data_IF_896652146092
#
_entry.id   IF_896652146092
#
_cell.length_a   1.000
_cell.length_b   1.000
_cell.length_c   1.000
_cell.angle_alpha   90.00
_cell.angle_beta   90.00
_cell.angle_gamma   90.00
#
_symmetry.space_group_name_H-M   'P 1'
#
loop_
_entity.id
_entity.type
_entity.pdbx_description
1 polymer ?
#
# COMPACT_ATOMS: atom_id res chain seq x y z
N UNK A 1 20.48 -11.86 6.54
CA UNK A 1 19.87 -13.64 6.78
C UNK A 1 20.29 -14.47 7.47
N UNK A 2 19.58 -15.57 8.03
CA UNK A 2 20.70 -16.70 8.36
C UNK A 2 21.37 -17.58 7.73
N UNK A 3 23.06 -17.31 7.41
CA UNK A 3 23.68 -18.04 6.76
C UNK A 3 23.85 -16.83 5.69
N UNK A 4 24.03 -15.33 5.76
CA UNK A 4 24.40 -14.36 4.97
C UNK A 4 25.26 -13.41 6.03
N UNK A 5 26.49 -12.70 5.09
CA UNK A 5 26.86 -12.02 6.67
C UNK A 5 26.07 -10.75 6.52
N UNK A 6 26.12 -9.57 7.51
CA UNK A 6 25.58 -8.61 7.67
C UNK A 6 26.54 -7.37 7.12
N UNK A 7 26.39 -6.35 7.57
CA UNK A 7 27.20 -4.82 6.85
C UNK A 7 27.31 -4.06 7.95
N UNK A 8 28.54 -3.97 8.44
CA UNK A 8 28.93 -3.49 10.20
C UNK A 8 29.49 -2.32 10.14
N UNK A 9 29.61 -1.81 9.04
CA UNK A 9 30.10 -0.45 9.03
C UNK A 9 29.47 0.68 8.52
N UNK A 10 28.74 0.73 8.10
CA UNK A 10 27.71 1.21 7.22
C UNK A 10 27.16 2.26 8.25
N UNK A 11 26.30 1.50 9.38
CA UNK A 11 25.38 2.52 10.39
C UNK A 11 26.55 3.72 10.79
N UNK A 12 28.19 3.40 11.39
CA UNK A 12 29.07 3.96 12.01
C UNK A 12 28.87 5.58 11.29
N UNK A 13 29.13 5.06 9.75
CA UNK A 13 29.46 6.36 9.03
C UNK A 13 28.05 7.10 8.50
N UNK A 14 26.61 6.34 8.42
CA UNK A 14 25.51 7.16 8.50
C UNK A 14 25.41 7.80 10.23
N UNK A 15 25.64 7.51 11.10
CA UNK A 15 25.47 8.40 12.47
C UNK A 15 26.35 10.05 12.29
N UNK A 16 27.59 9.28 11.62
CA UNK A 16 28.50 10.68 11.81
C UNK A 16 28.04 11.85 10.70
N UNK A 17 27.29 11.22 9.97
CA UNK A 17 26.84 12.30 8.63
C UNK A 17 25.23 12.52 9.11
N UNK A 18 25.16 12.50 10.63
CA UNK A 18 24.21 12.86 11.14
C UNK A 18 22.56 12.36 11.04
N UNK A 19 22.60 10.90 10.41
CA UNK A 19 21.28 10.40 10.39
C UNK A 19 20.86 9.42 11.12
N UNK A 20 20.05 9.85 12.16
CA UNK A 20 19.37 9.18 13.36
C UNK A 20 19.10 7.70 12.43
N UNK A 21 19.54 6.70 13.05
CA UNK A 21 19.26 5.69 13.53
C UNK A 21 18.63 4.88 14.31
N UNK A 22 17.64 3.46 14.54
CA UNK A 22 16.71 3.20 15.29
C UNK A 22 16.95 1.48 14.54
N UNK A 23 16.38 0.86 15.81
CA UNK A 23 16.61 -0.69 15.27
C UNK A 23 14.87 -0.97 15.14
N UNK A 24 14.56 -2.01 14.39
CA UNK A 24 13.71 -3.30 13.91
C UNK A 24 13.62 -4.13 13.96
N UNK A 25 12.90 -5.08 14.23
CA UNK A 25 12.29 -6.37 14.57
C UNK A 25 11.40 -6.69 13.60
N UNK A 26 12.07 -7.89 12.59
CA UNK A 26 10.82 -8.68 11.88
C UNK A 26 11.07 -10.11 11.66
N UNK A 27 10.32 -11.24 11.67
CA UNK A 27 9.98 -12.53 12.23
C UNK A 27 9.90 -13.42 10.92
N UNK A 28 10.54 -14.63 10.44
CA UNK A 28 10.25 -15.29 9.69
C UNK A 28 9.57 -16.60 10.49
N UNK A 29 8.50 -17.67 10.25
CA UNK A 29 8.72 -18.39 10.26
C UNK A 29 9.33 -19.72 9.88
N UNK A 30 9.61 -21.17 10.17
CA UNK A 30 10.03 -22.32 9.87
C UNK A 30 9.83 -22.67 8.20
N UNK A 31 10.88 -23.50 7.77
CA UNK A 31 10.29 -24.07 6.43
C UNK A 31 10.15 -25.59 6.73
N UNK A 32 9.19 -25.92 6.18
CA UNK A 32 8.89 -27.22 6.39
C UNK A 32 8.87 -28.38 5.48
N UNK A 33 9.27 -29.36 5.02
CA UNK A 33 9.23 -30.33 4.11
C UNK A 33 7.70 -30.98 3.85
N UNK A 34 7.42 -30.64 2.88
CA UNK A 34 6.02 -31.17 2.28
C UNK A 34 5.54 -32.59 2.76
N UNK A 35 6.94 -33.39 2.51
CA UNK A 35 6.54 -34.69 2.48
C UNK A 35 6.66 -35.37 4.31
N UNK A 36 6.30 -34.52 5.05
CA UNK A 36 6.50 -34.34 6.49
C UNK A 36 4.72 -33.97 7.07
N UNK A 37 4.19 -33.53 6.11
CA UNK A 37 3.18 -32.14 6.08
C UNK A 37 1.76 -33.57 6.24
N UNK A 38 0.79 -33.70 6.42
CA UNK A 38 -0.49 -34.23 6.38
C UNK A 38 -1.17 -33.52 6.04
N UNK A 39 -1.57 -32.81 4.89
CA UNK A 39 -2.75 -32.10 4.34
C UNK A 39 -3.84 -32.99 4.26
N UNK A 40 -4.12 -34.22 4.81
CA UNK A 40 -5.72 -34.81 4.50
C UNK A 40 -6.20 -33.85 6.33
N UNK A 41 -5.86 -33.36 6.67
CA UNK A 41 -6.02 -32.71 7.87
C UNK A 41 -6.42 -31.23 7.76
N UNK A 42 -6.27 -30.84 6.47
CA UNK A 42 -6.07 -29.14 6.37
C UNK A 42 -7.32 -29.17 5.39
N UNK A 43 -7.62 -27.52 5.45
CA UNK A 43 -8.60 -27.27 4.41
C UNK A 43 -7.62 -26.67 3.05
N UNK A 44 -8.33 -27.24 1.69
CA UNK A 44 -7.40 -26.99 0.91
C UNK A 44 -8.00 -25.37 -0.13
N UNK A 45 -7.40 -24.67 0.12
CA UNK A 45 -7.27 -23.07 -1.13
C UNK A 45 -6.79 -22.94 -2.02
N UNK A 46 -7.46 -23.23 -3.63
CA UNK A 46 -7.40 -22.98 -4.45
C UNK A 46 -7.23 -21.30 -4.64
N UNK A 47 -6.24 -21.35 -6.05
CA UNK A 47 -6.27 -19.98 -6.61
C UNK A 47 -7.74 -19.71 -7.39
N UNK A 48 -8.02 -18.25 -7.61
CA UNK A 48 -9.13 -18.30 -8.65
C UNK A 48 -8.43 -18.95 -10.07
N UNK A 49 -9.86 -19.47 -10.57
CA UNK A 49 -10.05 -20.06 -12.02
C UNK A 49 -9.53 -19.14 -12.93
N UNK A 50 -10.26 -17.36 -12.73
CA UNK A 50 -9.79 -16.51 -13.88
C UNK A 50 -8.70 -15.67 -13.12
N UNK A 51 -7.28 -15.98 -13.83
CA UNK A 51 -6.10 -15.34 -13.40
C UNK A 51 -5.96 -13.89 -13.84
N UNK A 52 -6.15 -13.24 -13.15
CA UNK A 52 -6.09 -11.78 -13.30
C UNK A 52 -4.43 -11.16 -12.99
N UNK A 53 -3.77 -11.22 -14.27
CA UNK A 53 -2.22 -10.90 -14.67
C UNK A 53 -2.12 -9.56 -13.75
N UNK A 54 -0.57 -9.35 -12.80
CA UNK A 54 -0.28 -8.06 -11.98
C UNK A 54 0.45 -7.33 -13.55
N UNK A 55 0.46 -7.34 -14.83
CA UNK A 55 1.06 -6.41 -15.22
C UNK A 55 -0.43 -5.82 -16.43
N UNK A 56 -0.15 -5.08 -16.80
CA UNK A 56 -1.42 -4.59 -18.02
C UNK A 56 -0.68 -4.99 -18.96
N UNK A 57 0.25 -5.23 -19.13
CA UNK A 57 0.82 -5.72 -20.68
C UNK A 57 1.49 -7.27 -20.77
N UNK A 58 0.67 -7.62 -19.71
CA UNK A 58 0.34 -9.41 -19.91
C UNK A 58 -0.93 -9.58 -20.55
N UNK A 59 -1.79 -10.35 -21.27
CA UNK A 59 -2.96 -10.20 -21.86
C UNK A 59 -3.71 -11.55 -20.77
N UNK A 60 -2.90 -12.77 -20.85
CA UNK A 60 -3.32 -13.83 -20.01
C UNK A 60 -2.43 -14.26 -19.47
N UNK A 61 -2.64 -15.01 -18.22
CA UNK A 61 -1.75 -15.86 -17.67
C UNK A 61 -1.55 -17.38 -18.29
N UNK A 62 -0.53 -18.09 -18.85
CA UNK A 62 -1.15 -19.15 -19.55
C UNK A 62 -1.43 -19.85 -18.51
N UNK A 63 -2.04 -21.27 -19.24
CA UNK A 63 -2.69 -22.29 -17.79
C UNK A 63 -2.07 -23.13 -17.40
N UNK A 64 -1.19 -22.54 -16.11
CA UNK A 64 -0.67 -22.82 -15.50
C UNK A 64 -1.29 -23.77 -14.22
N UNK A 65 -0.64 -25.16 -13.99
CA UNK A 65 -1.17 -25.78 -13.02
C UNK A 65 -0.91 -25.38 -11.65
N UNK A 66 -1.95 -24.79 -11.26
CA UNK A 66 -1.87 -23.94 -10.15
C UNK A 66 -1.78 -24.71 -8.76
N UNK A 67 -0.82 -24.42 -7.54
CA UNK A 67 -0.51 -25.24 -6.56
C UNK A 67 -1.18 -24.89 -5.56
N UNK A 68 -2.19 -25.58 -4.66
CA UNK A 68 -3.39 -24.87 -3.81
C UNK A 68 -2.27 -25.03 -2.70
N UNK A 69 -2.81 -23.53 -1.89
CA UNK A 69 -2.15 -23.17 -0.55
C UNK A 69 -3.76 -24.26 0.48
N UNK A 70 -2.81 -24.83 1.57
CA UNK A 70 -3.86 -24.91 3.17
C UNK A 70 -4.02 -24.13 3.81
N UNK A 71 -4.85 -24.02 4.73
CA UNK A 71 -5.47 -23.53 5.68
C UNK A 71 -5.26 -24.66 7.06
N UNK A 72 -4.72 -24.44 8.07
CA UNK A 72 -4.26 -25.24 9.13
C UNK A 72 -4.77 -24.16 10.44
N UNK A 73 -4.49 -24.90 12.31
CA UNK A 73 -4.78 -23.93 13.13
C UNK A 73 -3.98 -24.57 13.95
N UNK A 74 -3.91 -23.86 14.63
CA UNK A 74 -3.25 -24.31 16.61
C UNK A 74 -3.95 -24.63 17.40
N UNK A 75 -3.68 -25.42 18.51
CA UNK A 75 -4.27 -26.24 19.15
C UNK A 75 -4.09 -25.28 20.56
N UNK A 76 -5.18 -25.82 21.44
CA UNK A 76 -4.80 -25.55 22.96
C UNK A 76 -3.39 -25.95 23.20
N UNK A 77 -2.75 -27.16 23.22
CA UNK A 77 -1.64 -27.89 23.84
C UNK A 77 -0.55 -26.34 22.74
N UNK A 78 -0.53 -26.17 21.58
CA UNK A 78 0.47 -25.28 21.02
C UNK A 78 0.57 -24.07 21.84
N UNK A 79 -0.37 -23.28 22.54
CA UNK A 79 -0.71 -22.39 23.27
C UNK A 79 -0.21 -22.41 24.34
N UNK A 80 0.07 -23.88 25.22
CA UNK A 80 0.46 -23.97 26.27
C UNK A 80 2.22 -24.07 26.37
N UNK A 81 2.59 -24.56 25.41
CA UNK A 81 3.98 -25.03 24.74
C UNK A 81 4.89 -23.52 24.98
N UNK A 82 4.18 -22.68 24.14
CA UNK A 82 4.49 -21.24 24.25
C UNK A 82 4.05 -20.58 25.50
N UNK A 83 3.25 -20.45 26.57
CA UNK A 83 3.36 -20.06 27.73
C UNK A 83 4.27 -20.71 28.54
N UNK A 84 4.33 -21.57 28.60
CA UNK A 84 5.19 -22.37 29.34
C UNK A 84 6.62 -21.68 28.94
N UNK A 85 6.83 -21.22 28.22
CA UNK A 85 8.31 -20.73 27.10
C UNK A 85 8.41 -19.39 26.81
N UNK A 86 7.63 -18.31 27.22
CA UNK A 86 7.80 -17.45 26.71
C UNK A 86 8.72 -16.59 27.19
N UNK A 87 9.57 -16.51 28.37
CA UNK A 87 10.33 -16.22 28.75
C UNK A 87 11.75 -17.07 28.30
N UNK A 88 11.87 -17.50 27.25
CA UNK A 88 12.61 -18.28 26.19
C UNK A 88 12.80 -17.68 24.41
N UNK A 89 11.87 -16.91 24.21
CA UNK A 89 11.68 -16.52 23.54
C UNK A 89 12.50 -14.70 23.48
N UNK A 90 13.20 -14.37 22.38
CA UNK A 90 13.86 -13.44 22.21
C UNK A 90 13.14 -11.79 22.65
N UNK A 91 12.22 -11.52 22.54
CA UNK A 91 11.04 -10.77 22.88
C UNK A 91 10.95 -10.31 24.57
N UNK A 92 10.44 -11.38 24.80
CA UNK A 92 10.04 -11.99 26.04
C UNK A 92 11.00 -12.42 27.20
N UNK A 93 12.13 -12.86 26.53
CA UNK A 93 13.42 -12.52 27.63
C UNK A 93 14.20 -11.61 27.44
N UNK A 94 13.70 -10.34 27.07
CA UNK A 94 14.73 -9.56 27.00
C UNK A 94 15.67 -9.04 25.93
N UNK A 95 15.87 -10.65 25.19
CA UNK A 95 16.90 -10.10 24.47
C UNK A 95 17.21 -9.07 23.03
N UNK A 96 15.96 -8.80 22.66
CA UNK A 96 15.85 -7.67 21.91
C UNK A 96 14.90 -6.78 22.13
N UNK A 97 15.28 -5.39 22.89
CA UNK A 97 14.43 -4.78 22.74
C UNK A 97 13.60 -3.65 21.94
N UNK A 98 14.00 -3.97 20.71
CA UNK A 98 13.06 -3.14 19.62
C UNK A 98 12.11 -3.57 19.16
N UNK A 99 11.00 -3.08 18.28
CA UNK A 99 9.38 -2.93 18.40
C UNK A 99 9.41 -3.39 17.30
N UNK A 100 8.52 -4.70 17.71
CA UNK A 100 7.97 -5.53 16.39
C UNK A 100 6.42 -5.49 15.73
N UNK A 101 6.38 -5.29 14.59
CA UNK A 101 5.16 -5.22 14.01
C UNK A 101 4.05 -5.35 14.67
N UNK A 102 3.07 -4.59 15.05
CA UNK A 102 1.68 -4.90 15.58
C UNK A 102 0.68 -5.73 15.09
N UNK A 103 0.69 -5.33 13.58
CA UNK A 103 -0.01 -6.32 12.74
C UNK A 103 0.26 -7.71 12.29
N UNK A 104 1.30 -7.86 12.32
CA UNK A 104 2.07 -8.93 12.02
C UNK A 104 3.16 -9.53 13.12
N UNK A 105 2.24 -9.64 14.41
CA UNK A 105 3.10 -10.36 15.24
C UNK A 105 3.58 -11.87 15.00
N UNK A 106 4.43 -12.44 16.04
CA UNK A 106 4.86 -13.70 16.17
C UNK A 106 3.90 -14.18 16.86
N UNK A 107 3.52 -16.00 16.41
CA UNK A 107 2.66 -16.29 17.58
C UNK A 107 2.90 -16.42 18.60
N UNK A 108 4.26 -16.34 19.68
CA UNK A 108 4.40 -16.00 20.64
C UNK A 108 3.42 -14.63 21.06
N UNK A 109 3.89 -13.96 20.26
CA UNK A 109 3.03 -12.11 20.74
C UNK A 109 1.46 -12.39 20.21
N UNK A 110 0.86 -13.43 19.62
CA UNK A 110 -0.71 -13.25 18.87
C UNK A 110 -1.15 -14.25 20.60
N UNK A 111 -0.25 -14.97 20.99
CA UNK A 111 -0.90 -15.99 22.23
C UNK A 111 -1.18 -15.30 23.27
N UNK A 112 -0.30 -14.28 23.64
CA UNK A 112 0.02 -13.38 24.48
C UNK A 112 -1.51 -12.04 24.42
N UNK A 113 -1.27 -11.61 23.30
CA UNK A 113 -2.08 -10.32 22.87
C UNK A 113 -3.45 -10.84 22.83
N UNK A 114 -3.82 -12.03 22.25
CA UNK A 114 -5.29 -12.65 22.15
C UNK A 114 -5.43 -13.95 22.78
N UNK A 115 -5.08 -13.77 24.42
CA UNK A 115 -5.17 -15.18 25.37
C UNK A 115 -6.69 -15.75 25.51
N UNK A 116 -7.56 -14.90 25.15
CA UNK A 116 -8.95 -15.54 24.68
C UNK A 116 -9.10 -16.45 23.93
N UNK A 117 -8.12 -16.23 23.16
CA UNK A 117 -8.48 -17.31 21.34
C UNK A 117 -7.85 -18.62 21.78
N UNK A 118 -8.52 -19.62 21.75
CA UNK A 118 -8.30 -21.24 21.58
C UNK A 118 -7.21 -21.44 20.50
N UNK A 119 -7.56 -20.88 19.79
CA UNK A 119 -6.89 -21.54 18.08
C UNK A 119 -6.76 -20.40 16.95
N UNK A 120 -5.54 -20.09 16.16
CA UNK A 120 -5.28 -19.15 15.61
C UNK A 120 -5.24 -20.23 14.20
N UNK A 121 -5.45 -19.38 12.84
CA UNK A 121 -5.15 -20.10 11.79
C UNK A 121 -4.53 -19.00 11.01
N UNK A 122 -3.55 -20.52 10.17
CA UNK A 122 -2.39 -19.52 9.46
C UNK A 122 -2.20 -20.32 7.96
N UNK A 123 -1.81 -20.33 7.10
CA UNK A 123 -1.99 -20.97 5.23
C UNK A 123 -0.15 -21.52 5.49
N UNK A 124 -0.72 -22.58 5.23
CA UNK A 124 0.64 -23.54 4.48
C UNK A 124 0.68 -22.90 3.01
N UNK A 125 2.37 -22.87 2.95
CA UNK A 125 1.77 -22.28 1.16
C UNK A 125 3.37 -22.89 0.36
N UNK A 126 3.61 -23.40 -0.31
CA UNK A 126 4.12 -24.09 -1.11
C UNK A 126 5.37 -22.97 -1.69
N UNK A 127 6.76 -23.20 -1.60
CA UNK A 127 7.86 -22.01 -1.76
C UNK A 127 8.33 -22.17 -3.09
N UNK A 128 7.89 -22.96 -4.13
CA UNK A 128 8.24 -23.44 -5.54
C UNK A 128 7.38 -24.78 -6.05
N UNK A 129 7.82 -25.18 -7.21
CA UNK A 129 7.05 -26.04 -7.85
C UNK A 129 8.20 -27.28 -7.68
N UNK A 130 9.83 -26.47 -7.84
CA UNK A 130 11.09 -27.45 -7.93
C UNK A 130 11.61 -27.90 -5.90
N UNK A 131 10.97 -27.13 -5.38
CA UNK A 131 11.59 -27.50 -3.72
C UNK A 131 10.01 -28.18 -2.99
N UNK A 132 10.51 -28.72 -2.19
CA UNK A 132 9.94 -29.52 -0.83
C UNK A 132 9.27 -28.48 0.15
N UNK A 133 10.56 -27.16 0.19
CA UNK A 133 10.01 -26.18 0.91
C UNK A 133 8.80 -25.59 1.15
N UNK A 134 7.91 -25.73 2.41
CA UNK A 134 6.54 -25.30 2.55
C UNK A 134 6.70 -24.20 3.85
N UNK A 135 6.09 -22.85 3.52
CA UNK A 135 5.94 -21.41 4.70
C UNK A 135 4.96 -21.99 4.59
N UNK A 136 4.89 -21.58 6.61
CA UNK A 136 4.38 -21.69 7.34
C UNK A 136 3.92 -20.04 7.57
N UNK A 137 3.00 -19.22 6.77
CA UNK A 137 2.60 -18.37 7.03
C UNK A 137 1.30 -17.64 8.10
N UNK A 138 2.31 -16.94 8.84
CA UNK A 138 1.21 -16.20 10.10
C UNK A 138 2.01 -16.98 11.31
N UNK A 139 2.98 -17.65 11.31
CA UNK A 139 3.22 -18.95 12.60
C UNK A 139 5.22 -18.24 12.48
N UNK A 140 5.28 -17.20 12.47
CA UNK A 140 6.89 -16.51 13.00
C UNK A 140 6.85 -16.75 14.57
N UNK A 141 7.97 -16.90 15.02
CA UNK A 141 8.64 -17.32 16.06
C UNK A 141 10.16 -16.84 16.15
N UNK A 142 10.14 -16.58 17.42
CA UNK A 142 11.81 -16.34 17.99
C UNK A 142 12.02 -17.25 19.21
N UNK A 143 11.55 -18.50 19.50
CA UNK A 143 11.50 -19.55 20.28
C UNK A 143 12.65 -20.39 19.97
N UNK A 144 13.53 -20.80 21.28
CA UNK A 144 14.51 -22.09 20.91
C UNK A 144 14.20 -22.84 19.97
N UNK A 145 14.88 -23.64 19.27
CA UNK A 145 14.76 -24.55 17.79
C UNK A 145 13.96 -25.76 18.49
N UNK A 146 14.17 -26.23 19.99
CA UNK A 146 13.62 -27.24 20.42
C UNK A 146 12.45 -27.46 20.26
N UNK A 147 11.96 -26.03 21.02
CA UNK A 147 10.37 -25.59 21.70
C UNK A 147 9.92 -25.52 20.34
N UNK A 148 10.63 -25.00 18.68
CA UNK A 148 9.74 -25.00 17.64
C UNK A 148 9.43 -26.46 16.96
N UNK A 149 10.27 -27.31 17.29
CA UNK A 149 9.69 -28.55 17.31
C UNK A 149 8.19 -28.98 17.92
N UNK A 150 8.48 -28.69 19.03
CA UNK A 150 7.57 -29.26 19.63
C UNK A 150 5.95 -28.30 19.43
N UNK A 151 6.20 -26.65 18.86
CA UNK A 151 4.87 -25.91 18.89
C UNK A 151 4.72 -26.28 17.29
N UNK A 152 5.56 -27.04 16.28
CA UNK A 152 4.76 -27.29 14.99
C UNK A 152 4.15 -28.61 14.95
N UNK A 153 5.17 -29.31 16.43
CA UNK A 153 4.58 -30.90 16.46
C UNK A 153 3.26 -30.98 16.86
N UNK A 154 2.50 -30.11 17.41
CA UNK A 154 1.39 -29.99 18.40
C UNK A 154 0.10 -29.08 16.84
N UNK A 155 0.44 -29.05 15.84
CA UNK A 155 -0.40 -28.17 15.22
C UNK A 155 -0.92 -29.23 14.39
N UNK A 156 -2.42 -29.42 13.87
CA UNK A 156 -3.01 -29.73 12.78
C UNK A 156 -2.10 -29.92 11.82
N UNK A 157 -2.13 -31.10 11.42
CA UNK A 157 -1.45 -32.08 10.30
C UNK A 157 0.23 -31.42 10.08
N UNK A 158 0.77 -31.23 11.57
CA UNK A 158 2.06 -31.02 11.21
C UNK A 158 3.08 -31.70 12.68
N UNK A 159 1.89 -32.72 12.48
CA UNK A 159 2.47 -33.85 13.65
C UNK A 159 3.86 -34.30 13.71
N UNK A 160 4.27 -34.80 12.59
CA UNK A 160 5.39 -35.76 12.15
C UNK A 160 6.48 -34.40 11.51
N UNK A 161 6.27 -33.32 11.23
CA UNK A 161 6.68 -32.01 10.38
C UNK A 161 8.26 -32.06 10.74
N UNK A 162 9.26 -32.34 9.74
CA UNK A 162 10.43 -31.92 9.20
C UNK A 162 10.95 -31.06 8.96
N UNK A 163 11.69 -30.00 10.13
CA UNK A 163 11.83 -28.38 9.51
C UNK A 163 13.25 -28.26 8.74
N UNK A 164 13.29 -27.73 7.29
CA UNK A 164 14.03 -27.67 6.41
C UNK A 164 15.04 -26.87 7.43
N UNK A 165 14.44 -25.77 8.07
CA UNK A 165 15.00 -24.27 8.40
C UNK A 165 14.22 -23.66 9.31
N UNK A 166 14.97 -23.28 10.58
CA UNK A 166 14.02 -22.89 11.70
C UNK A 166 13.71 -21.64 11.50
N UNK A 167 12.30 -21.53 12.29
CA UNK A 167 11.99 -19.66 12.42
C UNK A 167 13.16 -18.81 12.98
N UNK A 168 12.98 -17.74 12.69
CA UNK A 168 13.88 -16.71 13.56
C UNK A 168 13.64 -15.33 13.40
N UNK A 169 14.17 -14.77 14.42
CA UNK A 169 13.71 -12.87 14.29
C UNK A 169 14.71 -12.16 13.44
N UNK A 170 15.15 -11.20 12.96
CA UNK A 170 16.39 -10.73 12.83
C UNK A 170 15.75 -9.36 13.11
N UNK A 171 16.87 -8.62 14.11
CA UNK A 171 16.85 -7.14 14.20
C UNK A 171 18.16 -6.34 13.34
N UNK A 172 17.73 -5.08 12.83
CA UNK A 172 18.06 -4.49 11.94
C UNK A 172 17.94 -3.33 11.92
N UNK A 173 19.42 -2.19 11.90
CA UNK A 173 19.33 -0.73 11.64
C UNK A 173 18.26 -0.26 10.21
N UNK A 174 17.83 1.00 10.85
CA UNK A 174 16.80 1.86 9.66
C UNK A 174 16.86 2.98 10.17
N UNK A 175 16.53 4.01 9.19
CA UNK A 175 16.47 5.68 9.81
C UNK A 175 15.41 5.79 10.26
N UNK A 176 15.17 7.10 10.40
CA UNK A 176 13.92 7.60 10.78
C UNK A 176 13.26 8.07 9.55
N UNK A 177 12.61 7.92 8.80
CA UNK A 177 12.08 8.25 7.43
C UNK A 177 11.33 9.80 7.76
N UNK A 178 11.06 10.02 8.98
CA UNK A 178 11.33 12.06 9.04
C UNK A 178 11.83 12.51 8.23
N UNK A 179 13.77 12.33 8.65
CA UNK A 179 14.61 13.07 7.84
C UNK A 179 14.61 12.26 6.51
N UNK A 180 13.60 12.05 5.98
CA UNK A 180 13.62 12.27 4.12
C UNK A 180 12.57 13.23 3.91
N UNK A 181 13.56 13.81 2.95
CA UNK A 181 12.32 14.25 2.02
C UNK A 181 11.26 13.67 1.05
N UNK A 182 10.11 13.81 0.81
CA UNK A 182 8.94 13.55 -0.04
C UNK A 182 9.71 12.76 -1.30
N UNK A 183 11.15 13.31 -2.12
CA UNK A 183 11.61 12.84 -2.45
C UNK A 183 11.91 11.65 -2.52
N UNK A 184 12.49 11.16 -1.24
CA UNK A 184 13.18 9.60 -0.60
C UNK A 184 14.86 10.43 -0.62
N UNK A 185 15.18 11.26 -0.99
CA UNK A 185 16.39 12.17 -0.57
C UNK A 185 16.63 12.58 0.76
N UNK A 186 17.57 12.35 1.77
CA UNK A 186 18.18 12.51 3.35
C UNK A 186 18.50 13.42 3.16
N UNK A 187 17.93 14.22 4.43
CA UNK A 187 17.55 15.97 4.42
C UNK A 187 19.12 16.22 4.68
N UNK A 188 19.70 15.40 5.39
CA UNK A 188 21.08 16.01 6.08
C UNK A 188 22.65 15.95 4.92
N UNK A 189 21.79 14.94 4.02
CA UNK A 189 23.46 14.77 2.92
C UNK A 189 22.13 14.87 1.39
N UNK A 190 23.29 15.60 0.55
CA UNK A 190 22.65 15.86 -0.63
C UNK A 190 23.11 14.37 -1.50
N UNK A 191 22.21 14.72 -2.52
CA UNK A 191 22.56 13.26 -3.19
C UNK A 191 22.58 11.97 -2.53
N UNK A 192 22.22 11.76 -1.34
CA UNK A 192 21.91 10.26 -1.23
C UNK A 192 20.61 10.11 -0.78
N UNK A 193 19.87 9.12 -1.46
CA UNK A 193 18.47 8.29 -1.07
C UNK A 193 18.52 7.12 -0.73
N UNK A 194 17.16 6.99 -0.18
CA UNK A 194 17.22 5.68 0.80
C UNK A 194 15.34 5.03 0.42
N UNK A 195 15.33 3.58 0.70
CA UNK A 195 14.14 2.87 0.24
C UNK A 195 14.21 1.30 1.11
N UNK A 196 12.92 1.41 0.97
CA UNK A 196 12.63 0.05 1.39
C UNK A 196 12.62 -0.18 3.11
N UNK A 197 13.33 -1.48 3.07
CA UNK A 197 13.06 -2.07 4.76
C UNK A 197 14.05 -0.87 5.75
N UNK A 198 15.32 -0.48 4.83
CA UNK A 198 16.00 0.80 5.50
C UNK A 198 15.26 1.84 5.78
N UNK A 199 14.08 2.21 5.20
CA UNK A 199 13.18 3.18 5.56
C UNK A 199 12.21 2.47 6.72
N UNK A 200 12.23 1.49 7.17
CA UNK A 200 11.47 1.21 8.00
C UNK A 200 10.35 0.63 7.87
N UNK A 201 10.04 0.35 6.51
CA UNK A 201 9.31 0.15 5.96
C UNK A 201 9.42 -1.63 5.97
N UNK A 202 8.21 -3.04 6.51
CA UNK A 202 8.41 -4.55 5.41
C UNK A 202 7.29 -4.87 4.86
N UNK A 203 7.90 -4.89 3.31
CA UNK A 203 7.75 -5.90 2.62
C UNK A 203 7.77 -5.76 1.03
N UNK A 204 7.73 -6.52 0.12
CA UNK A 204 8.02 -6.30 -1.09
C UNK A 204 8.28 -5.05 -2.04
N UNK A 205 6.75 -5.15 -2.15
CA UNK A 205 6.12 -4.16 -3.01
C UNK A 205 6.13 -2.69 -2.41
N UNK A 206 6.28 -2.43 -0.82
CA UNK A 206 6.71 -0.95 -0.18
C UNK A 206 8.36 -0.73 -0.92
N UNK A 207 9.12 -2.00 -0.44
CA UNK A 207 10.51 -1.44 -0.79
C UNK A 207 10.46 -1.01 -2.08
N UNK A 208 9.94 -2.19 -3.01
CA UNK A 208 9.77 -2.00 -5.13
C UNK A 208 9.41 -0.15 -4.92
N UNK A 209 8.25 -0.29 -4.40
CA UNK A 209 7.65 1.25 -4.73
C UNK A 209 8.76 2.54 -4.16
N UNK A 210 9.14 2.50 -3.07
CA UNK A 210 10.06 3.67 -2.73
C UNK A 210 11.52 3.29 -3.30
N UNK A 211 12.04 1.97 -3.97
CA UNK A 211 12.91 1.84 -4.65
C UNK A 211 13.06 2.83 -6.06
N UNK A 212 11.70 2.27 -7.01
CA UNK A 212 11.47 2.81 -8.15
C UNK A 212 11.38 4.71 -7.60
N UNK A 213 10.80 5.02 -6.90
CA UNK A 213 10.51 6.61 -6.67
C UNK A 213 12.51 7.05 -5.86
N UNK A 214 12.62 6.65 -5.64
CA UNK A 214 14.49 6.63 -5.06
C UNK A 214 15.05 6.75 -6.45
N UNK A 215 15.05 5.92 -7.50
CA UNK A 215 15.74 6.06 -8.52
C UNK A 215 15.32 6.74 -9.39
N UNK A 216 14.39 6.97 -9.29
CA UNK A 216 13.27 8.22 -10.75
C UNK A 216 14.26 9.67 -9.94
N UNK A 217 13.95 10.13 -8.54
CA UNK A 217 14.69 11.30 -8.24
C UNK A 217 15.90 11.10 -8.20
N UNK A 218 17.09 10.22 -7.98
CA UNK A 218 18.12 10.52 -7.83
C UNK A 218 18.81 10.70 -9.28
N UNK A 219 17.99 10.29 -11.10
CA UNK A 219 18.19 10.40 -12.08
C UNK A 219 17.52 12.32 -12.18
N UNK A 220 16.67 12.57 -11.98
CA UNK A 220 16.28 14.02 -11.68
C UNK A 220 17.12 14.43 -11.13
N UNK A 221 17.64 14.73 -10.35
CA UNK A 221 17.94 15.53 -9.54
C UNK A 221 19.59 15.77 -10.05
N UNK A 222 20.14 14.55 -10.62
CA UNK A 222 21.41 14.46 -11.27
C UNK A 222 21.12 15.47 -13.05
N UNK A 223 20.12 15.55 -13.56
CA UNK A 223 19.73 16.44 -14.81
C UNK A 223 19.08 18.47 -14.22
N UNK A 224 19.40 17.84 -12.68
CA UNK A 224 18.74 19.58 -12.39
C UNK A 224 16.88 19.76 -12.35
N UNK A 225 16.33 18.53 -12.41
CA UNK A 225 14.99 18.83 -12.70
C UNK A 225 14.16 18.60 -11.22
N UNK A 226 13.04 18.95 -11.42
CA UNK A 226 12.12 19.31 -9.76
C UNK A 226 12.09 17.31 -9.15
N UNK A 227 12.18 17.23 -8.17
CA UNK A 227 11.42 15.68 -8.12
C UNK A 227 10.38 15.20 -8.51
N UNK A 228 9.94 13.92 -8.97
CA UNK A 228 8.66 13.38 -9.01
C UNK A 228 8.06 13.18 -7.61
N UNK A 229 7.29 13.75 -7.36
CA UNK A 229 6.66 13.08 -6.36
C UNK A 229 5.24 12.66 -6.44
N UNK A 230 4.27 12.02 -5.79
CA UNK A 230 3.14 11.76 -6.18
C UNK A 230 2.46 12.10 -5.07
N UNK A 231 1.38 12.70 -4.98
CA UNK A 231 0.62 13.07 -4.01
C UNK A 231 -0.55 12.04 -3.31
N UNK A 232 -0.96 11.71 -2.79
CA UNK A 232 -2.15 10.67 -2.31
C UNK A 232 -3.40 10.10 -2.51
N UNK A 233 -3.80 11.02 -3.53
CA UNK A 233 -4.66 10.90 -4.81
C UNK A 233 -4.06 10.40 -5.67
N UNK A 234 -3.39 10.30 -6.09
CA UNK A 234 -3.17 9.77 -7.37
C UNK A 234 -2.41 8.25 -7.67
N UNK A 235 -1.88 8.13 -6.28
CA UNK A 235 -1.16 6.43 -6.16
C UNK A 235 -0.59 6.40 -4.84
N UNK A 236 -1.04 4.62 -4.47
CA UNK A 236 -0.81 4.18 -2.90
C UNK A 236 0.67 4.25 -2.77
N UNK A 237 1.82 4.62 -3.80
CA UNK A 237 3.43 4.71 -3.79
C UNK A 237 2.95 6.71 -2.98
N UNK A 238 1.87 7.27 -3.40
CA UNK A 238 2.40 8.23 -2.48
C UNK A 238 2.14 8.42 -0.86
N UNK A 239 0.47 7.68 -0.85
CA UNK A 239 0.10 7.03 0.31
C UNK A 239 1.36 6.57 1.05
N UNK A 240 2.28 5.75 0.80
CA UNK A 240 3.38 5.29 1.36
C UNK A 240 4.14 6.03 2.34
N UNK A 241 4.59 6.87 0.89
CA UNK A 241 5.86 7.79 0.98
C UNK A 241 5.45 8.67 2.13
N UNK A 242 4.10 9.86 1.95
CA UNK A 242 3.85 10.51 2.49
C UNK A 242 3.36 10.50 4.32
N UNK A 243 3.06 8.67 4.16
CA UNK A 243 2.81 8.70 5.76
C UNK A 243 4.26 8.40 6.75
N UNK A 244 5.31 7.29 5.29
CA UNK A 244 6.74 7.39 6.09
C UNK A 244 7.34 9.26 6.76
N UNK A 245 7.43 9.64 5.81
CA UNK A 245 8.30 11.06 5.93
C UNK A 245 7.26 12.40 6.80
N UNK A 246 5.78 11.90 6.85
CA UNK A 246 5.24 12.99 7.31
C UNK A 246 4.53 12.39 9.05
N UNK A 247 4.32 11.10 8.97
CA UNK A 247 3.93 10.59 10.32
C UNK A 247 5.25 10.12 11.37
N UNK A 248 6.11 9.18 10.13
CA UNK A 248 7.52 8.17 10.62
C UNK A 248 6.31 7.34 10.87
N UNK A 249 7.45 6.05 11.88
CA UNK A 249 6.91 4.94 12.00
C UNK A 249 7.21 4.62 13.54
N UNK A 250 6.92 3.96 13.98
CA UNK A 250 7.73 3.18 15.84
C UNK A 250 7.56 1.45 15.35
N UNK A 251 7.40 1.06 14.12
CA UNK A 251 7.21 -0.13 14.00
C UNK A 251 7.60 -0.01 12.45
N UNK A 252 8.00 -1.55 11.88
CA UNK A 252 8.06 -1.81 10.16
C UNK A 252 6.77 -1.76 9.62
N UNK A 253 6.86 -0.61 9.33
CA UNK A 253 5.36 0.04 8.50
C UNK A 253 5.10 -0.73 7.08
N UNK A 254 3.40 -1.83 7.38
CA UNK A 254 3.28 -2.46 6.11
C UNK A 254 1.67 -1.59 5.39
N UNK A 255 1.70 -1.21 4.49
CA UNK A 255 0.33 -0.72 3.35
C UNK A 255 -0.44 -1.20 4.21
N UNK A 256 -0.90 -2.22 4.36
CA UNK A 256 -2.18 -2.97 5.19
C UNK A 256 -3.13 -2.15 5.94
N UNK A 257 -2.03 -1.63 7.09
CA UNK A 257 -2.08 -0.33 8.11
C UNK A 257 -2.56 0.65 7.74
N UNK A 258 -2.44 1.32 6.26
CA UNK A 258 -2.48 2.25 5.79
C UNK A 258 -3.60 3.09 5.58
N UNK A 259 -4.65 4.13 5.63
CA UNK A 259 -5.84 4.40 5.16
C UNK A 259 -6.01 5.50 4.15
N UNK A 260 -5.76 4.98 3.02
CA UNK A 260 -6.28 5.84 1.96
C UNK A 260 -7.79 6.59 1.91
N UNK A 261 -7.92 7.82 1.76
CA UNK A 261 -9.52 8.61 1.97
C UNK A 261 -9.48 8.52 0.14
N UNK A 262 -8.82 8.31 -0.78
CA UNK A 262 -9.58 8.24 -1.41
C UNK A 262 -9.51 6.48 -2.72
N UNK A 263 -9.94 5.46 -2.00
CA UNK A 263 -10.15 4.26 -2.23
C UNK A 263 -10.58 4.05 -3.40
N UNK A 264 -11.64 5.09 -4.40
CA UNK A 264 -12.26 4.65 -5.15
C UNK A 264 -11.43 4.96 -6.41
N UNK A 265 -10.41 5.82 -6.41
CA UNK A 265 -10.04 6.62 -7.52
C UNK A 265 -8.49 5.71 -7.46
N UNK A 266 -8.12 5.37 -6.11
CA UNK A 266 -6.87 3.87 -6.02
C UNK A 266 -7.29 2.71 -6.28
N UNK A 267 -7.60 2.33 -7.20
CA UNK A 267 -7.87 1.06 -7.58
C UNK A 267 -6.95 0.76 -8.48
N UNK A 268 -7.10 -1.18 -8.42
CA UNK A 268 -6.10 -1.52 -8.89
C UNK A 268 -6.14 -1.86 -10.80
N UNK A 269 -7.71 -1.53 -10.68
CA UNK A 269 -7.88 -1.79 -11.97
C UNK A 269 -7.41 -0.94 -12.97
N UNK A 270 -7.16 0.32 -12.66
CA UNK A 270 -6.95 1.80 -13.41
C UNK A 270 -5.42 2.82 -13.07
N UNK A 271 -4.54 1.42 -12.59
CA UNK A 271 -3.12 2.26 -12.19
C UNK A 271 -2.32 2.37 -13.38
N UNK A 272 -2.83 1.98 -14.36
CA UNK A 272 -2.18 2.37 -15.79
C UNK A 272 -2.80 3.74 -15.81
N UNK A 273 -4.17 3.91 -15.99
CA UNK A 273 -4.97 5.01 -16.38
C UNK A 273 -4.49 6.15 -15.67
N UNK A 274 -3.97 6.35 -14.36
CA UNK A 274 -3.39 7.37 -13.44
C UNK A 274 -1.55 7.30 -14.10
N UNK A 275 -1.11 6.26 -14.39
CA UNK A 275 0.42 6.54 -13.84
C UNK A 275 0.92 6.45 -15.37
N UNK A 276 0.61 6.10 -16.70
CA UNK A 276 1.66 5.43 -17.71
C UNK A 276 1.71 6.63 -18.12
N UNK A 277 0.84 7.65 -18.45
CA UNK A 277 1.37 9.13 -18.95
C UNK A 277 2.51 9.35 -18.23
N UNK A 278 2.27 9.62 -16.78
CA UNK A 278 3.85 10.28 -16.32
C UNK A 278 4.96 9.12 -16.44
N UNK A 279 4.87 7.78 -16.75
CA UNK A 279 5.61 7.03 -16.68
C UNK A 279 6.43 7.26 -18.40
N UNK A 280 5.28 7.33 -19.46
CA UNK A 280 5.88 8.19 -20.65
C UNK A 280 6.57 9.57 -20.35
N UNK A 281 6.18 10.06 -19.21
CA UNK A 281 6.80 11.40 -19.61
C UNK A 281 7.86 11.25 -19.15
N UNK A 282 8.61 10.59 -18.12
CA UNK A 282 10.07 10.52 -17.93
C UNK A 282 10.59 9.56 -18.26
N UNK A 283 10.29 8.77 -19.15
CA UNK A 283 11.03 7.78 -20.31
C UNK A 283 11.25 6.41 -19.36
N UNK A 284 10.05 6.05 -18.65
CA UNK A 284 10.37 4.52 -18.12
C UNK A 284 9.06 3.74 -18.88
N UNK A 285 8.03 3.86 -19.52
CA UNK A 285 7.54 3.58 -20.86
C UNK A 285 7.75 3.53 -22.13
N UNK A 286 7.80 2.61 -22.62
CA UNK A 286 8.23 2.34 -23.99
C UNK A 286 7.10 3.13 -25.07
N UNK A 287 7.47 2.78 -26.08
CA UNK A 287 6.22 3.06 -27.33
C UNK A 287 5.11 1.77 -27.02
N UNK A 288 5.64 0.74 -26.96
CA UNK A 288 5.00 -0.65 -27.27
C UNK A 288 3.37 -0.40 -26.27
N UNK A 289 3.99 -0.02 -24.65
CA UNK A 289 2.93 0.22 -23.56
C UNK A 289 1.96 1.29 -23.61
N UNK A 290 3.19 2.43 -24.38
CA UNK A 290 2.11 3.46 -24.38
C UNK A 290 0.96 3.45 -25.55
N UNK A 291 1.02 2.76 -26.75
CA UNK A 291 0.03 2.61 -26.94
C UNK A 291 -0.53 1.83 -27.10
N UNK A 292 -0.17 0.87 -26.34
CA UNK A 292 -1.43 -0.25 -25.58
C UNK A 292 -2.39 0.92 -24.78
N UNK A 293 -1.79 1.60 -23.78
CA UNK A 293 -2.49 1.98 -23.25
C UNK A 293 -3.57 3.34 -23.77
N UNK A 294 -2.73 3.99 -25.04
CA UNK A 294 -4.03 4.95 -25.73
C UNK A 294 -4.91 4.48 -26.46
N UNK A 295 -4.77 2.95 -26.88
CA UNK A 295 -6.03 2.37 -27.66
C UNK A 295 -6.45 1.95 -26.04
N UNK A 296 -6.67 1.20 -24.97
CA UNK A 296 -7.58 0.95 -23.94
C UNK A 296 -8.49 2.41 -24.01
N UNK A 297 -7.57 3.43 -23.73
CA UNK A 297 -8.09 4.69 -23.31
C UNK A 297 -8.91 5.14 -23.86
N UNK A 298 -9.28 5.33 -25.61
CA UNK A 298 -9.69 5.46 -26.76
C UNK A 298 -11.13 4.22 -26.38
N UNK A 299 -10.86 3.02 -26.12
CA UNK A 299 -11.76 2.11 -26.29
C UNK A 299 -12.84 2.14 -24.98
N UNK A 300 -12.66 2.69 -23.96
CA UNK A 300 -13.44 3.13 -22.35
C UNK A 300 -13.57 4.16 -23.17
N UNK A 301 -13.57 5.60 -24.09
CA UNK A 301 -14.07 6.51 -24.22
C UNK A 301 -15.38 6.26 -25.04
N UNK A 302 -14.90 5.78 -26.40
CA UNK A 302 -15.71 4.80 -26.97
C UNK A 302 -17.05 4.40 -26.63
N UNK A 303 -16.84 3.09 -25.89
CA UNK A 303 -17.63 2.33 -25.20
C UNK A 303 -18.92 3.03 -23.89
N UNK A 304 -17.37 3.86 -23.09
CA UNK A 304 -18.91 4.56 -22.28
C UNK A 304 -19.80 5.30 -23.10
N UNK A 305 -19.76 6.34 -24.46
CA UNK A 305 -20.54 7.22 -24.83
C UNK A 305 -21.75 5.78 -25.82
N UNK A 306 -20.94 4.89 -26.35
CA UNK A 306 -22.14 3.68 -26.71
C UNK A 306 -23.00 3.60 -25.65
N UNK A 307 -22.69 3.59 -24.62
CA UNK A 307 -23.12 2.94 -23.59
C UNK A 307 -24.58 4.27 -22.71
N UNK A 308 -24.23 5.58 -22.78
CA UNK A 308 -25.17 6.70 -23.11
C UNK A 308 -26.14 6.78 -24.04
N UNK A 309 -25.63 6.91 -25.47
CA UNK A 309 -26.41 7.05 -26.26
C UNK A 309 -27.30 5.74 -26.73
N UNK A 310 -27.51 4.60 -26.39
CA UNK A 310 -28.26 2.94 -26.89
C UNK A 310 -29.18 3.11 -25.48
N UNK A 311 -29.84 2.54 -26.08
CA UNK A 311 -31.38 2.37 -24.95
C UNK A 311 -31.62 1.02 -24.84
N UNK A 312 -32.33 0.72 -23.55
CA UNK A 312 -32.91 -0.78 -23.80
C UNK A 312 -34.45 -0.26 -23.06
N UNK A 313 -35.20 -1.00 -23.51
CA UNK A 313 -36.76 -0.88 -23.58
C UNK A 313 -37.13 -2.04 -22.30
N UNK A 314 -38.18 -1.89 -21.74
CA UNK A 314 -38.37 -2.89 -20.52
C UNK A 314 -39.04 -4.20 -21.37
N UNK A 315 -39.44 -4.13 -22.26
CA UNK A 315 -39.73 -5.35 -23.52
C UNK A 315 -38.58 -5.99 -23.99
N UNK A 316 -37.39 -5.59 -23.84
CA UNK A 316 -36.34 -6.08 -24.30
C UNK A 316 -35.58 -6.95 -23.03
N UNK A 317 -35.58 -6.93 -22.14
CA UNK A 317 -35.14 -7.06 -21.10
C UNK A 317 -36.32 -7.90 -19.81
N UNK A 318 -37.08 -7.69 -20.19
CA UNK A 318 -38.33 -8.36 -18.92
C UNK A 318 -37.56 -9.96 -18.77
N UNK A 319 -37.59 -10.68 -19.87
CA UNK A 319 -37.15 -12.30 -19.42
C UNK A 319 -36.27 -12.56 -19.01
N UNK A 320 -34.78 -11.65 -19.37
CA UNK A 320 -33.83 -11.69 -18.50
C UNK A 320 -33.44 -11.26 -17.05
N UNK A 321 -34.58 -10.14 -17.01
CA UNK A 321 -34.34 -9.82 -15.44
C UNK A 321 -35.42 -11.00 -14.48
N UNK A 322 -36.48 -11.26 -15.20
CA UNK A 322 -36.77 -12.38 -14.46
C UNK A 322 -36.35 -13.50 -14.03
N UNK A 323 -35.00 -13.84 -15.10
CA UNK A 323 -34.66 -14.94 -15.10
C UNK A 323 -33.15 -15.34 -13.85
N UNK A 324 -32.74 -13.55 -13.88
CA UNK A 324 -31.55 -13.43 -12.94
C UNK A 324 -32.71 -12.57 -11.09
N UNK A 325 -34.02 -13.10 -11.15
CA UNK A 325 -34.26 -12.58 -10.32
C UNK A 325 -34.47 -10.93 -10.13
N UNK A 326 -34.13 -9.95 -10.90
CA UNK A 326 -33.56 -9.01 -10.75
C UNK A 326 -35.02 -7.56 -10.91
N UNK A 327 -35.34 -6.65 -9.89
CA UNK A 327 -36.41 -5.64 -10.52
C UNK A 327 -36.96 -5.22 -12.06
N UNK A 328 -38.20 -5.23 -12.84
CA UNK A 328 -38.15 -4.75 -14.02
C UNK A 328 -37.96 -3.93 -13.74
N UNK A 329 -37.86 -3.20 -15.60
CA UNK A 329 -37.56 -1.73 -15.98
C UNK A 329 -39.22 -1.19 -15.87
N UNK A 330 -39.24 -0.02 -15.23
CA UNK A 330 -40.02 0.81 -15.21
C UNK A 330 -40.35 1.92 -17.10
N UNK A 331 -39.24 2.01 -17.21
CA UNK A 331 -39.38 3.04 -18.33
C UNK A 331 -38.28 2.27 -19.21
N UNK A 332 -38.30 2.99 -20.74
CA UNK A 332 -37.27 3.23 -21.47
C UNK A 332 -35.69 3.93 -20.78
N UNK A 333 -34.38 3.05 -20.56
CA UNK A 333 -33.18 4.06 -19.93
C UNK A 333 -32.28 3.63 -20.84
N UNK A 334 -30.77 4.22 -20.53
CA UNK A 334 -29.81 3.71 -21.41
C UNK A 334 -29.15 2.64 -20.91
N UNK A 335 -28.30 2.08 -21.65
CA UNK A 335 -27.46 0.80 -21.12
C UNK A 335 -26.82 1.62 -20.14
N UNK A 336 -25.70 2.80 -19.99
CA UNK A 336 -25.36 3.18 -18.74
C UNK A 336 -26.29 3.05 -17.71
N UNK A 337 -27.53 3.26 -17.30
CA UNK A 337 -28.06 3.74 -16.18
C UNK A 337 -28.42 2.39 -15.78
N UNK A 338 -28.77 1.36 -16.95
CA UNK A 338 -28.63 -0.08 -16.95
C UNK A 338 -27.68 -0.40 -16.19
N UNK A 339 -26.45 -0.73 -16.33
CA UNK A 339 -25.42 -1.58 -15.69
C UNK A 339 -25.25 -1.00 -14.69
N UNK A 340 -25.54 0.30 -14.11
CA UNK A 340 -25.78 1.13 -12.63
C UNK A 340 -26.52 -0.36 -11.40
N UNK A 341 -27.29 -1.30 -11.67
CA UNK A 341 -28.40 -2.26 -11.11
C UNK A 341 -26.97 -2.87 -11.30
N UNK A 342 -27.28 -3.68 -9.80
CA UNK A 342 -25.86 -4.25 -9.50
C UNK A 342 -25.94 -6.19 -10.13
N UNK A 343 -27.43 -6.00 -10.78
CA UNK A 343 -27.16 -7.73 -11.41
C UNK A 343 -26.91 -7.35 -12.69
N UNK A 344 -25.95 -6.22 -13.12
CA UNK A 344 -26.17 -6.14 -14.58
C UNK A 344 -24.64 -5.87 -14.37
N UNK A 345 -24.00 -6.54 -15.88
CA UNK A 345 -22.31 -6.98 -16.07
C UNK A 345 -22.52 -7.32 -17.54
N UNK A 346 -21.09 -7.09 -17.99
CA UNK A 346 -21.06 -7.23 -19.51
C UNK A 346 -21.73 -9.03 -20.53
N UNK A 347 -21.60 -9.53 -19.52
CA UNK A 347 -22.54 -10.68 -20.05
C UNK A 347 -23.56 -10.73 -19.83
N UNK A 348 -24.50 -10.45 -19.09
CA UNK A 348 -25.83 -9.70 -19.23
C UNK A 348 -26.19 -8.93 -20.25
N UNK A 349 -25.50 -7.85 -20.95
CA UNK A 349 -25.25 -7.09 -22.25
C UNK A 349 -25.20 -8.09 -23.47
N UNK A 350 -24.14 -9.12 -23.50
CA UNK A 350 -24.07 -10.38 -24.50
C UNK A 350 -25.44 -10.58 -24.53
N UNK A 351 -26.04 -11.66 -23.77
CA UNK A 351 -27.31 -12.39 -23.36
C UNK A 351 -28.35 -11.48 -24.30
N UNK A 352 -28.61 -10.18 -23.99
CA UNK A 352 -29.47 -9.25 -25.11
C UNK A 352 -29.18 -8.78 -25.86
N UNK A 353 -28.38 -9.28 -26.46
CA UNK A 353 -27.10 -8.51 -27.86
C UNK A 353 -27.21 -7.51 -28.00
N UNK A 354 -26.69 -6.72 -26.58
CA UNK A 354 -26.43 -5.32 -26.32
C UNK A 354 -24.76 -5.30 -26.69
N UNK A 355 -24.24 -5.92 -26.52
CA UNK A 355 -22.95 -6.48 -26.61
C UNK A 355 -22.35 -7.81 -27.52
N UNK A 356 -21.28 -7.27 -28.24
CA UNK A 356 -20.96 -9.24 -29.10
C UNK A 356 -19.51 -9.45 -28.56
N UNK A 357 -19.29 -8.77 -27.67
CA UNK A 357 -17.65 -9.59 -26.83
C UNK A 357 -16.56 -9.16 -27.83
N UNK A 358 -16.56 -8.12 -28.39
CA UNK A 358 -15.41 -7.70 -29.35
C UNK A 358 -14.26 -6.83 -28.50
N UNK A 359 -14.35 -6.16 -27.23
CA UNK A 359 -14.01 -5.76 -26.52
C UNK A 359 -12.93 -6.05 -25.38
N UNK A 360 -11.91 -6.08 -25.00
CA UNK A 360 -11.10 -6.26 -23.96
C UNK A 360 -11.41 -6.16 -22.84
N UNK A 361 -11.54 -7.53 -22.11
CA UNK A 361 -12.32 -7.54 -20.68
C UNK A 361 -11.41 -6.40 -19.98
N UNK A 362 -10.36 -5.87 -19.58
CA UNK A 362 -10.15 -4.56 -18.88
C UNK A 362 -10.67 -3.14 -19.69
N UNK A 363 -11.36 -3.09 -20.66
CA UNK A 363 -12.65 -2.17 -20.67
C UNK A 363 -13.70 -2.32 -20.36
N UNK A 364 -14.60 -3.36 -20.70
CA UNK A 364 -15.68 -4.01 -19.92
C UNK A 364 -15.33 -3.63 -18.61
N UNK A 365 -14.67 -4.03 -17.55
CA UNK A 365 -14.57 -4.11 -16.04
C UNK A 365 -14.54 -2.29 -16.04
N UNK A 366 -13.35 -1.60 -16.86
CA UNK A 366 -13.05 -0.32 -16.53
C UNK A 366 -14.85 -0.03 -16.64
N UNK A 367 -15.34 0.62 -17.68
CA UNK A 367 -16.45 1.00 -17.99
C UNK A 367 -17.91 0.52 -16.98
N UNK A 368 -17.61 -0.40 -16.55
CA UNK A 368 -18.63 -1.04 -15.43
C UNK A 368 -18.23 -0.50 -14.23
N UNK A 369 -17.56 -0.62 -13.78
CA UNK A 369 -16.62 0.15 -12.02
C UNK A 369 -17.05 1.54 -12.76
N UNK A 370 -16.73 2.29 -13.49
CA UNK A 370 -16.71 3.50 -13.65
C UNK A 370 -18.34 4.17 -14.02
N UNK A 371 -19.47 3.19 -14.56
CA UNK A 371 -20.43 3.65 -13.86
C UNK A 371 -21.22 3.10 -12.92
N UNK A 372 -21.12 2.07 -12.40
CA UNK A 372 -21.54 1.67 -10.99
C UNK A 372 -20.96 2.81 -9.60
N UNK A 373 -20.21 3.20 -9.69
CA UNK A 373 -19.32 3.99 -8.77
C UNK A 373 -19.39 5.66 -8.81
N UNK A 374 -19.68 5.96 -10.49
CA UNK A 374 -19.58 7.23 -10.67
C UNK A 374 -20.14 8.42 -9.92
N UNK A 375 -21.59 8.26 -9.11
CA UNK A 375 -21.89 8.96 -7.72
C UNK A 375 -20.95 9.20 -7.13
N UNK A 376 -20.15 8.08 -6.82
CA UNK A 376 -19.17 7.38 -5.23
C UNK A 376 -17.72 7.95 -5.96
N UNK A 377 -17.26 8.22 -7.16
CA UNK A 377 -16.15 8.50 -7.46
C UNK A 377 -16.27 10.33 -7.79
N UNK A 378 -17.17 10.60 -8.42
CA UNK A 378 -17.37 12.49 -8.63
C UNK A 378 -17.13 13.24 -7.41
N UNK A 379 -17.50 12.31 -6.61
CA UNK A 379 -17.74 12.94 -4.98
C UNK A 379 -16.02 13.06 -4.82
N UNK A 380 -15.50 11.59 -4.49
CA UNK A 380 -13.63 11.33 -4.38
C UNK A 380 -12.82 12.46 -5.02
N UNK A 381 -13.38 13.12 -6.34
CA UNK A 381 -12.66 13.91 -7.43
C UNK A 381 -12.63 14.92 -6.83
N UNK A 382 -14.28 15.80 -6.20
CA UNK A 382 -14.11 16.87 -5.69
C UNK A 382 -13.28 17.47 -4.27
N UNK A 383 -13.43 16.11 -3.80
CA UNK A 383 -12.44 16.25 -2.82
C UNK A 383 -11.03 16.25 -2.71
N UNK A 384 -10.46 15.92 -3.91
CA UNK A 384 -9.11 15.83 -3.87
C UNK A 384 -8.93 17.16 -4.79
N UNK A 385 -9.66 17.73 -5.52
CA UNK A 385 -9.70 18.97 -6.11
C UNK A 385 -9.37 20.05 -4.78
N UNK A 386 -10.19 19.91 -4.06
CA UNK A 386 -9.96 20.87 -2.32
C UNK A 386 -8.93 20.40 -1.71
N UNK A 387 -8.07 19.22 -1.71
CA UNK A 387 -7.31 18.57 -0.89
C UNK A 387 -6.06 19.20 -1.72
N UNK A 388 -5.52 19.43 -2.90
CA UNK A 388 -4.67 19.60 -4.19
C UNK A 388 -4.46 21.24 -4.13
N UNK A 389 -5.82 21.97 -3.40
CA UNK A 389 -5.68 23.38 -3.67
C UNK A 389 -4.55 23.41 -1.87
N UNK A 390 -5.03 22.89 -0.93
CA UNK A 390 -4.22 22.71 0.33
C UNK A 390 -2.91 22.58 0.08
N UNK A 391 -2.42 21.47 -0.86
CA UNK A 391 -1.15 20.97 -1.01
C UNK A 391 0.14 22.42 -1.83
N UNK A 392 -0.91 23.20 -2.85
CA UNK A 392 -0.46 23.96 -3.30
C UNK A 392 -0.24 25.59 -2.18
N UNK A 393 -0.40 25.45 -1.10
CA UNK A 393 -0.11 26.60 -0.17
C UNK A 393 1.02 25.89 0.69
N UNK A 394 2.22 26.69 0.02
CA UNK A 394 3.75 26.69 0.21
C UNK A 394 3.31 26.86 1.83
N UNK A 395 4.11 26.52 2.66
CA UNK A 395 4.85 27.06 3.89
C UNK A 395 6.37 27.24 3.88
N UNK A 396 6.80 28.73 4.06
CA UNK A 396 8.06 29.01 4.10
C UNK A 396 9.18 28.22 4.47
N UNK A 397 10.22 27.45 4.09
CA UNK A 397 11.22 26.82 4.98
C UNK A 397 12.21 27.48 6.03
N UNK A 398 11.84 28.22 6.28
CA UNK A 398 12.11 29.43 7.83
C UNK A 398 11.11 30.04 8.66
N UNK A 399 10.27 29.19 8.57
CA UNK A 399 8.98 30.03 9.32
C UNK A 399 8.95 29.24 11.03
N UNK A 400 9.06 30.30 11.30
CA UNK A 400 9.13 29.65 12.99
C UNK A 400 7.90 29.47 13.44
N UNK A 401 7.23 28.00 13.75
CA UNK A 401 6.40 27.95 14.07
C UNK A 401 5.59 28.47 15.55
N UNK A 402 7.13 28.60 16.05
CA UNK A 402 6.61 28.95 17.64
C UNK A 402 6.25 30.33 18.02
N UNK A 403 6.64 30.92 17.31
CA UNK A 403 5.82 32.13 17.08
C UNK A 403 5.02 32.59 16.69
N UNK A 404 3.88 31.82 16.43
CA UNK A 404 2.74 31.61 15.43
C UNK A 404 1.56 31.80 16.94
N UNK A 405 0.96 32.96 17.05
CA UNK A 405 -0.26 32.93 18.33
C UNK A 405 -1.28 31.90 17.60
N UNK A 406 -2.10 31.41 18.70
CA UNK A 406 -3.43 30.39 18.48
C UNK A 406 -2.97 29.38 18.20
N UNK A 407 -1.91 28.23 17.83
CA UNK A 407 -1.02 27.16 17.71
C UNK A 407 -1.35 26.77 19.27
N UNK A 408 -1.86 25.24 19.49
CA UNK A 408 -1.60 24.76 20.47
C UNK A 408 -0.10 24.28 20.46
N UNK A 409 0.51 24.53 22.06
CA UNK A 409 1.72 23.48 22.34
C UNK A 409 2.00 22.45 21.28
N UNK A 410 1.04 21.54 21.22
CA UNK A 410 1.74 20.53 20.42
C UNK A 410 1.48 20.61 19.24
N UNK A 411 0.76 21.43 18.36
CA UNK A 411 1.06 21.42 17.26
C UNK A 411 2.26 22.18 16.63
N UNK A 412 2.79 23.47 17.87
CA UNK A 412 3.72 24.32 17.40
C UNK A 412 4.50 23.31 17.48
N UNK A 413 4.93 22.53 18.83
CA UNK A 413 5.96 21.29 18.47
C UNK A 413 6.43 20.47 17.42
N UNK A 414 5.56 19.95 16.60
CA UNK A 414 5.14 18.72 15.52
C UNK A 414 5.62 19.46 14.36
N UNK A 415 4.75 20.57 13.99
CA UNK A 415 5.16 21.44 12.73
C UNK A 415 6.31 22.02 13.04
N UNK A 416 7.26 22.05 14.09
CA UNK A 416 8.46 22.64 14.29
C UNK A 416 9.70 21.42 14.09
N UNK A 417 9.16 20.47 14.61
CA UNK A 417 10.38 19.25 14.80
C UNK A 417 9.71 18.81 13.17
N UNK A 418 8.82 18.63 12.44
CA UNK A 418 8.44 17.85 10.81
C UNK A 418 8.90 18.99 9.62
N UNK A 419 8.55 20.36 9.82
CA UNK A 419 9.25 21.57 8.90
C UNK A 419 8.36 21.06 7.45
N UNK A 420 6.68 20.71 7.75
CA UNK A 420 5.99 20.57 6.50
C UNK A 420 6.07 21.33 5.44
N UNK A 421 6.05 20.58 3.99
CA UNK A 421 6.64 21.87 3.01
C UNK A 421 5.11 22.83 2.72
N UNK A 422 3.94 22.08 2.61
CA UNK A 422 2.60 22.83 2.57
C UNK A 422 1.72 22.36 3.75
N UNK A 423 0.64 23.56 3.54
CA UNK A 423 -0.62 23.08 4.88
C UNK A 423 -1.15 21.69 4.10
N UNK A 424 -1.49 20.85 2.97
CA UNK A 424 -2.16 19.74 2.93
C UNK A 424 -0.87 18.50 3.93
N UNK A 425 0.07 19.07 4.06
CA UNK A 425 1.41 17.55 4.99
C UNK A 425 0.84 18.18 6.10
N UNK A 426 1.06 19.16 6.54
CA UNK A 426 0.90 19.87 7.13
C UNK A 426 -0.14 19.08 8.55
N UNK A 427 -1.86 19.36 7.94
CA UNK A 427 -2.76 18.54 8.45
C UNK A 427 -3.09 17.11 8.19
N UNK A 428 -1.67 16.48 8.03
CA UNK A 428 -2.05 15.31 8.43
C UNK A 428 -0.83 15.11 9.52
N UNK A 429 -0.21 15.85 9.67
CA UNK A 429 0.47 15.53 11.13
C UNK A 429 -0.17 14.72 12.08
N UNK A 430 0.37 13.64 12.25
CA UNK A 430 -0.42 13.42 14.18
C UNK A 430 -0.42 14.38 15.00
N UNK A 431 -1.59 14.68 15.99
CA UNK A 431 -1.98 15.80 17.28
C UNK A 431 -2.25 17.45 16.52
N UNK A 432 -1.86 17.85 15.10
CA UNK A 432 -2.21 18.67 14.02
C UNK A 432 -3.04 18.73 14.01
N UNK A 433 -4.51 19.87 14.42
CA UNK A 433 -5.81 19.71 14.61
C UNK A 433 -6.33 21.10 13.09
N UNK A 434 -7.63 20.54 12.99
CA UNK A 434 -8.16 21.17 11.62
C UNK A 434 -8.24 22.94 12.37
N UNK A 435 -8.19 23.02 13.43
CA UNK A 435 -8.33 24.52 14.09
C UNK A 435 -7.12 25.03 14.01
N UNK A 436 -5.79 23.94 14.24
CA UNK A 436 -4.50 24.50 14.10
C UNK A 436 -3.71 25.14 13.05
N UNK A 437 -4.57 24.20 11.51
CA UNK A 437 -4.60 24.56 10.15
C UNK A 437 -4.88 25.29 9.69
N UNK A 438 -6.37 25.63 9.81
CA UNK A 438 -7.31 27.22 10.10
C UNK A 438 -6.57 28.64 10.64
N UNK A 439 -5.60 28.58 11.90
CA UNK A 439 -5.03 29.36 11.94
C UNK A 439 -3.27 29.52 11.13
N UNK A 440 -2.69 28.43 10.44
CA UNK A 440 -1.89 28.54 10.08
C UNK A 440 -1.90 29.16 8.71
N UNK A 441 -3.20 28.61 8.06
CA UNK A 441 -3.75 29.22 7.12
C UNK A 441 -4.23 31.22 7.33
N UNK A 442 -4.61 31.72 8.11
CA UNK A 442 -4.31 33.03 8.17
C UNK A 442 -3.21 33.82 8.71
N UNK A 443 -2.35 33.01 9.31
CA UNK A 443 -0.79 33.29 9.17
C UNK A 443 -0.03 33.61 8.18
N UNK A 444 0.03 32.28 7.31
CA UNK A 444 0.38 32.61 5.68
C UNK A 444 -0.20 33.28 5.21
N UNK A 445 -1.37 33.60 4.91
CA UNK A 445 -1.97 35.04 4.59
C UNK A 445 -1.70 36.16 4.88
N UNK A 446 -1.83 36.30 6.03
CA UNK A 446 -0.93 37.51 6.50
C UNK A 446 0.34 37.64 6.04
N UNK A 447 1.23 36.68 6.53
CA UNK A 447 2.52 36.62 6.17
C UNK A 447 2.82 36.97 4.77
N UNK A 448 2.25 36.76 3.85
CA UNK A 448 2.51 36.92 2.52
C UNK A 448 1.80 37.70 1.81
N UNK A 449 1.33 38.91 2.69
CA UNK A 449 0.91 40.39 2.33
C UNK A 449 1.62 41.25 2.49
N UNK A 450 2.37 40.65 3.88
CA UNK A 450 3.61 41.99 4.23
C UNK A 450 5.04 41.44 3.56
N UNK A 451 5.29 40.55 3.20
CA UNK A 451 6.05 39.88 2.15
C UNK A 451 5.75 40.17 1.22
N UNK A 452 5.18 40.49 0.11
CA UNK A 452 5.44 40.63 -1.41
C UNK A 452 5.45 42.24 -1.32
N UNK A 453 6.43 42.21 -2.62
CA UNK A 453 7.47 42.95 -2.73
C UNK A 453 6.61 44.27 -3.45
N UNK A 454 6.02 45.43 -2.48
CA UNK A 454 5.54 46.51 -2.98
C UNK A 454 5.70 47.00 -4.19
N UNK A 455 4.88 47.21 -5.39
CA UNK A 455 5.64 48.13 -6.48
C UNK A 455 5.73 49.73 -6.15
N UNK A 456 6.58 49.49 -5.24
CA UNK A 456 6.83 51.24 -4.60
C UNK A 456 8.22 51.78 -4.15
N UNK A 457 9.22 51.02 -5.12
CA UNK A 457 10.33 51.68 -5.09
C UNK A 457 11.62 51.76 -6.70
N UNK A 458 10.47 51.76 -7.35
CA UNK A 458 11.17 52.58 -8.74
C UNK A 458 10.74 54.09 -8.39
N UNK A 459 11.52 54.87 -7.85
CA UNK A 459 11.97 56.69 -8.46
C UNK A 459 12.94 56.15 -9.32
N UNK A 460 12.36 56.76 -10.49
CA UNK A 460 13.32 57.37 -12.08
C UNK A 460 13.97 58.82 -11.55
N UNK A 461 15.10 59.06 -10.56
CA UNK A 461 15.22 60.77 -10.55
C UNK A 461 17.00 60.53 -10.48
N UNK A 462 17.41 61.23 -11.44
CA UNK A 462 18.66 61.77 -11.95
C UNK A 462 19.78 60.82 -12.43
#
# INVERSE_FOLDING_TARGET
>A
PIGQPNAPYLSDSLLELGLPLRKFKTGTPARVHGDSIDFSKMEIQHGDDDIVPFSFMTEKVEEMDQVPCYLTRTTTRTHDIIRENLSRSAVYGGMIESTGPRYCPSIEDKVVRFSEKQSHQFFVEPEGRDTKEYYIQGFSTSLPYEIQLEIYHSVTGLENAKLMRPAYAIEYDCIDPLHLMPSLEVMSVENLFSAGQFNGTSGYEEAAAQGLMAGINAVRKLDGMDPLIFDRATAYIGVLIDDLVTKGTNEPYRMMTSRSEYRLLLRQDNADLRLTQIGRDIGLVDDERYSRFLEKKYEIEKEMKRLEEEKIKPSEARGLLEEIGASPLNNTISLADFIKRPEINYEILKKLGKYDGSLNWQVTEQCEVQLKYDGYIKKQVQQVESYRKLEKRMIPRDMDFSAIDGLRLEAKQKLEAIKPLNIGQASRISGVSPADISVLLVYLQAYNRENEPTMESYHPQD
#
